data_IF_094993760348
#
_entry.id   IF_094993760348
#
_cell.length_a   1.000
_cell.length_b   1.000
_cell.length_c   1.000
_cell.angle_alpha   90.00
_cell.angle_beta   90.00
_cell.angle_gamma   90.00
#
_symmetry.space_group_name_H-M   'P 1'
#
loop_
_entity.id
_entity.type
_entity.pdbx_description
1 polymer ?
#
# COMPACT_ATOMS: atom_id res chain seq x y z
N UNK A 1 -30.04 -30.76 87.77
CA UNK A 1 -30.56 -30.75 86.37
C UNK A 1 -29.69 -29.29 85.50
N UNK A 2 -28.95 -29.66 85.56
CA UNK A 2 -27.33 -28.38 84.89
C UNK A 2 -27.07 -28.49 83.51
N UNK A 3 -28.29 -27.93 82.86
CA UNK A 3 -27.97 -27.73 81.38
C UNK A 3 -27.51 -26.43 80.88
N UNK A 4 -25.71 -26.73 80.96
CA UNK A 4 -24.94 -25.59 80.26
C UNK A 4 -25.35 -25.73 79.04
N UNK A 5 -25.64 -24.11 78.89
CA UNK A 5 -25.56 -23.68 77.43
C UNK A 5 -23.96 -23.78 76.72
N UNK A 6 -24.05 -24.23 74.97
CA UNK A 6 -23.21 -23.34 74.23
C UNK A 6 -23.17 -24.33 72.86
N UNK A 7 -24.74 -23.54 71.50
CA UNK A 7 -23.86 -22.68 70.80
C UNK A 7 -22.73 -23.03 69.78
N UNK A 8 -23.27 -22.89 68.67
CA UNK A 8 -22.47 -23.18 67.28
C UNK A 8 -23.72 -23.48 66.01
N UNK A 9 -24.39 -22.67 65.76
CA UNK A 9 -24.26 -21.32 64.90
C UNK A 9 -23.78 -21.89 63.45
N UNK A 10 -24.87 -21.95 62.40
CA UNK A 10 -24.92 -22.03 61.19
C UNK A 10 -25.04 -20.74 59.65
N UNK A 11 -23.36 -20.78 59.50
CA UNK A 11 -23.01 -19.72 58.80
C UNK A 11 -23.57 -19.83 57.19
N UNK A 12 -24.42 -18.45 57.28
CA UNK A 12 -24.56 -17.93 55.44
C UNK A 12 -23.24 -17.88 54.79
N UNK A 13 -22.38 -17.93 53.84
CA UNK A 13 -21.95 -17.67 52.61
C UNK A 13 -22.03 -16.09 52.97
N UNK A 14 -20.86 -15.39 53.05
CA UNK A 14 -21.02 -14.04 52.58
C UNK A 14 -20.50 -13.90 51.28
N UNK A 15 -21.17 -13.25 50.47
CA UNK A 15 -20.82 -12.65 49.13
C UNK A 15 -19.70 -11.26 49.03
N UNK A 16 -18.50 -11.72 48.82
CA UNK A 16 -18.02 -10.64 48.96
C UNK A 16 -17.70 -10.19 47.87
N UNK A 17 -18.74 -8.84 47.65
CA UNK A 17 -18.40 -7.66 46.48
C UNK A 17 -17.01 -7.43 46.46
N UNK A 18 -16.15 -7.52 45.85
CA UNK A 18 -14.86 -7.04 45.19
C UNK A 18 -15.49 -5.90 44.05
N UNK A 19 -15.36 -4.44 44.88
CA UNK A 19 -15.00 -3.11 44.85
C UNK A 19 -13.84 -3.72 43.13
N UNK A 20 -13.89 -3.73 42.05
CA UNK A 20 -12.76 -3.00 41.26
C UNK A 20 -12.77 -1.51 41.34
N UNK A 21 -11.79 -1.13 41.54
CA UNK A 21 -11.83 0.66 40.95
C UNK A 21 -11.08 0.56 39.82
N UNK A 22 -12.20 0.51 38.78
CA UNK A 22 -11.68 0.55 37.20
C UNK A 22 -11.52 2.17 36.91
N UNK A 23 -9.82 2.73 37.21
CA UNK A 23 -9.78 4.14 37.13
C UNK A 23 -10.38 4.84 35.43
N UNK A 24 -11.30 5.65 35.12
CA UNK A 24 -11.50 6.14 34.34
C UNK A 24 -10.66 7.44 34.16
N UNK A 25 -9.20 6.96 33.00
CA UNK A 25 -8.17 7.79 32.48
C UNK A 25 -9.30 8.83 31.74
N UNK A 26 -9.27 9.26 31.55
CA UNK A 26 -10.05 10.45 30.84
C UNK A 26 -9.12 11.26 29.54
N UNK A 27 -9.42 10.37 28.64
CA UNK A 27 -8.66 10.97 27.56
C UNK A 27 -9.56 11.35 26.63
N UNK A 28 -9.97 13.29 26.88
CA UNK A 28 -10.56 14.02 26.34
C UNK A 28 -9.92 14.00 24.65
N UNK A 29 -10.79 13.31 23.68
CA UNK A 29 -10.89 13.70 22.12
C UNK A 29 -11.88 14.73 22.24
N UNK A 30 -10.70 15.85 21.78
CA UNK A 30 -11.50 17.88 21.34
C UNK A 30 -12.22 17.28 20.37
N UNK A 31 -13.55 17.35 19.55
CA UNK A 31 -14.32 17.35 18.61
C UNK A 31 -13.88 18.53 17.50
N UNK A 32 -12.57 18.55 16.91
CA UNK A 32 -13.01 19.62 15.75
C UNK A 32 -13.67 19.81 14.83
N UNK A 33 -14.32 20.36 14.52
CA UNK A 33 -15.19 20.53 13.23
C UNK A 33 -14.71 20.35 11.93
N UNK A 34 -14.97 19.98 11.03
CA UNK A 34 -14.72 19.59 10.23
C UNK A 34 -14.59 20.82 9.14
N UNK A 35 -13.90 21.83 8.55
CA UNK A 35 -14.00 23.15 7.63
C UNK A 35 -14.59 21.88 5.95
N UNK A 36 -15.65 22.59 5.46
CA UNK A 36 -15.69 22.40 3.99
C UNK A 36 -14.52 22.77 3.36
N UNK A 37 -14.43 22.33 2.44
CA UNK A 37 -13.59 22.90 1.26
C UNK A 37 -14.73 23.48 0.07
N UNK A 38 -14.05 24.65 -0.12
CA UNK A 38 -14.84 25.58 -1.22
C UNK A 38 -15.00 25.32 -2.76
N UNK A 39 -14.99 24.80 -3.77
CA UNK A 39 -14.82 24.84 -5.20
C UNK A 39 -15.06 26.03 -5.52
N UNK A 40 -14.19 26.72 -6.49
CA UNK A 40 -14.20 27.79 -7.44
C UNK A 40 -14.34 27.28 -8.68
N UNK A 41 -15.32 27.35 -9.51
CA UNK A 41 -14.51 27.02 -11.09
C UNK A 41 -14.38 27.90 -11.73
N UNK A 42 -13.13 27.46 -12.11
CA UNK A 42 -12.28 28.58 -13.54
C UNK A 42 -12.01 28.21 -14.58
N UNK A 43 -12.92 28.36 -15.88
CA UNK A 43 -12.34 28.27 -16.98
C UNK A 43 -11.61 28.67 -17.52
N UNK A 44 -11.01 27.76 -18.49
CA UNK A 44 -9.83 27.79 -19.53
C UNK A 44 -8.27 27.27 -18.69
N UNK A 45 -7.77 26.49 -19.76
CA UNK A 45 -6.69 25.14 -19.44
C UNK A 45 -5.48 25.73 -18.92
N UNK A 46 -4.83 25.06 -17.96
CA UNK A 46 -3.39 25.24 -17.14
C UNK A 46 -3.39 24.64 -16.14
N UNK A 47 -2.53 23.18 -16.56
CA UNK A 47 -2.12 22.43 -15.48
C UNK A 47 -2.47 22.59 -13.83
N UNK A 48 -3.49 21.58 -13.40
CA UNK A 48 -3.64 21.77 -11.04
C UNK A 48 -1.90 21.65 -10.92
N UNK A 49 -1.58 22.62 -10.54
CA UNK A 49 -0.55 22.35 -9.37
C UNK A 49 -1.25 22.23 -7.94
N UNK A 50 -0.88 20.93 -7.06
CA UNK A 50 -1.94 20.46 -6.09
C UNK A 50 -0.31 20.60 -5.07
N UNK A 51 -0.22 22.20 -3.99
CA UNK A 51 0.63 22.74 -3.23
C UNK A 51 0.58 21.33 -2.22
N UNK A 52 1.33 19.94 -1.81
CA UNK A 52 1.30 19.80 -0.61
C UNK A 52 2.20 20.86 0.54
N UNK A 53 1.78 21.21 1.63
CA UNK A 53 2.14 21.61 2.61
C UNK A 53 2.71 20.20 3.69
N UNK A 54 4.10 20.01 3.85
CA UNK A 54 4.55 19.15 4.28
C UNK A 54 5.34 19.83 6.12
N UNK A 55 4.80 19.50 7.17
CA UNK A 55 5.49 19.76 8.72
C UNK A 55 6.35 19.02 8.70
N UNK A 56 7.32 19.21 8.75
CA UNK A 56 8.46 18.74 9.76
C UNK A 56 9.09 17.37 9.65
N UNK A 57 10.43 17.29 9.07
CA UNK A 57 10.86 15.73 9.93
C UNK A 57 12.83 15.96 8.85
N UNK A 58 13.60 16.21 9.59
CA UNK A 58 14.62 16.45 8.80
C UNK A 58 15.95 14.78 8.30
N UNK A 59 16.70 15.32 7.38
CA UNK A 59 17.29 14.64 6.61
C UNK A 59 17.63 14.46 5.26
N UNK A 60 18.49 14.15 4.48
CA UNK A 60 19.92 14.92 4.07
C UNK A 60 20.20 14.23 2.95
N UNK A 61 21.04 14.26 2.22
CA UNK A 61 21.73 13.82 1.08
C UNK A 61 21.39 13.82 -0.14
N UNK A 62 22.18 13.90 -0.98
CA UNK A 62 22.29 14.05 -2.36
C UNK A 62 21.58 14.73 -3.23
N UNK A 63 21.67 15.27 -4.44
CA UNK A 63 22.99 15.55 -5.31
C UNK A 63 22.83 15.32 -6.53
N UNK A 64 22.56 16.46 -7.15
CA UNK A 64 22.01 17.21 -8.49
C UNK A 64 22.99 17.64 -9.07
N UNK A 65 23.84 17.24 -10.13
CA UNK A 65 24.52 17.15 -11.41
C UNK A 65 23.90 18.40 -12.46
N UNK A 66 23.92 19.95 -12.18
CA UNK A 66 23.19 20.23 -13.77
C UNK A 66 24.13 20.94 -14.45
N UNK A 67 24.99 20.32 -15.60
CA UNK A 67 25.59 21.21 -16.70
C UNK A 67 24.89 21.98 -17.49
N UNK A 68 25.95 23.32 -17.19
CA UNK A 68 25.17 24.27 -17.48
C UNK A 68 26.46 25.06 -18.17
N UNK A 69 26.87 24.77 -19.80
CA UNK A 69 27.70 25.16 -20.26
C UNK A 69 27.58 27.05 -21.21
N UNK A 70 28.67 27.79 -20.42
CA UNK A 70 27.89 29.24 -21.33
C UNK A 70 30.08 30.01 -20.88
N UNK A 71 30.03 30.09 -22.25
CA UNK A 71 31.28 30.93 -22.57
C UNK A 71 31.48 31.38 -24.27
N UNK A 72 31.30 32.88 -24.79
CA UNK A 72 31.10 32.74 -25.92
C UNK A 72 31.81 34.13 -25.74
N UNK A 73 33.29 34.27 -26.42
CA UNK A 73 33.41 35.74 -26.26
C UNK A 73 34.06 36.81 -27.28
N UNK A 74 33.68 37.78 -27.20
CA UNK A 74 33.50 38.85 -27.92
C UNK A 74 34.90 39.59 -28.73
N UNK A 75 35.49 39.23 -29.70
CA UNK A 75 37.06 39.58 -30.21
C UNK A 75 36.51 41.33 -30.86
N UNK A 76 36.95 42.52 -30.15
CA UNK A 76 36.97 43.51 -30.63
C UNK A 76 38.57 43.92 -31.00
N UNK A 77 39.00 43.98 -32.25
CA UNK A 77 40.56 44.40 -32.49
C UNK A 77 40.39 45.23 -33.53
N UNK A 78 40.39 46.58 -33.14
CA UNK A 78 40.58 47.72 -34.78
C UNK A 78 42.33 48.11 -34.49
N UNK A 79 42.56 48.64 -35.35
CA UNK A 79 44.13 48.97 -35.91
C UNK A 79 44.22 49.07 -37.27
N UNK A 80 44.57 50.30 -38.19
CA UNK A 80 44.87 51.49 -38.13
C UNK A 80 45.16 51.65 -39.65
N UNK A 81 45.00 53.42 -39.67
CA UNK A 81 45.90 54.00 -40.86
C UNK A 81 46.58 53.45 -41.45
N UNK A 82 46.77 53.79 -42.93
CA UNK A 82 46.78 55.07 -43.93
C UNK A 82 47.77 55.72 -44.15
N UNK A 83 48.43 55.56 -45.18
CA UNK A 83 49.05 56.68 -45.95
C UNK A 83 48.95 56.57 -47.19
N UNK A 84 49.26 57.40 -48.61
CA UNK A 84 48.85 58.89 -48.27
C UNK A 84 50.50 59.10 -49.38
N UNK A 85 50.12 59.76 -50.53
CA UNK A 85 51.04 59.74 -51.67
C UNK A 85 50.72 59.81 -53.02
N UNK A 86 50.24 61.63 -52.77
CA UNK A 86 50.46 62.32 -54.32
C UNK A 86 51.60 63.21 -54.41
N UNK A 87 51.42 64.28 -56.09
CA UNK A 87 51.99 65.24 -56.28
C UNK A 87 53.56 65.21 -56.48
N UNK A 88 54.20 65.88 -57.54
CA UNK A 88 53.53 66.78 -58.35
C UNK A 88 54.76 67.78 -58.60
N UNK A 89 55.01 67.87 -59.91
CA UNK A 89 56.05 68.99 -60.38
C UNK A 89 56.58 69.27 -62.03
N UNK A 90 56.12 70.18 -63.20
CA UNK A 90 56.47 71.21 -62.45
C UNK A 90 57.40 71.88 -64.31
N UNK A 91 56.86 72.31 -65.12
CA UNK A 91 56.89 73.64 -65.76
C UNK A 91 58.08 73.74 -66.90
N UNK A 92 57.93 74.14 -68.40
CA UNK A 92 58.65 75.07 -68.82
C UNK A 92 58.16 74.42 -70.69
N UNK A 93 57.52 75.37 -71.50
CA UNK A 93 57.99 75.94 -72.14
C UNK A 93 57.82 75.59 -73.64
N UNK A 94 57.80 75.48 -74.15
CA UNK A 94 58.01 75.90 -75.87
C UNK A 94 57.66 74.65 -76.99
N UNK A 95 56.73 74.62 -78.07
CA UNK A 95 57.43 73.83 -79.93
C UNK A 95 57.72 72.72 -79.91
N UNK A 96 56.47 72.70 -80.54
CA UNK A 96 56.70 71.69 -82.14
C UNK A 96 56.68 69.69 -81.65
N UNK A 97 55.30 69.41 -81.88
CA UNK A 97 55.18 68.35 -82.65
C UNK A 97 55.50 67.21 -82.68
N UNK A 98 56.84 66.57 -81.73
CA UNK A 98 57.29 65.08 -81.53
C UNK A 98 56.95 64.68 -79.71
N UNK A 99 56.50 65.55 -79.49
CA UNK A 99 55.60 65.02 -78.26
C UNK A 99 54.69 63.71 -78.11
N UNK A 100 54.11 63.56 -79.09
CA UNK A 100 53.17 62.33 -78.83
C UNK A 100 53.69 60.94 -79.61
N UNK A 101 54.49 60.86 -80.17
CA UNK A 101 55.06 59.69 -80.49
C UNK A 101 56.27 59.26 -79.38
N UNK A 102 56.84 60.12 -78.12
CA UNK A 102 57.54 59.60 -76.97
C UNK A 102 56.78 59.50 -76.18
N UNK A 103 55.62 59.66 -76.19
CA UNK A 103 54.41 59.06 -75.24
C UNK A 103 53.75 57.85 -75.37
N UNK A 104 53.67 57.65 -76.35
CA UNK A 104 53.25 56.28 -76.97
C UNK A 104 54.44 55.26 -76.94
N UNK A 105 55.55 55.48 -77.14
CA UNK A 105 56.64 54.31 -76.31
C UNK A 105 56.88 54.32 -75.25
N UNK A 106 56.92 55.34 -74.28
CA UNK A 106 56.78 55.30 -72.71
C UNK A 106 55.54 54.67 -72.67
N UNK A 107 54.44 54.85 -73.00
CA UNK A 107 53.12 54.14 -72.25
C UNK A 107 53.37 52.27 -72.53
N UNK A 108 53.41 52.22 -73.68
CA UNK A 108 54.08 51.05 -74.24
C UNK A 108 55.23 49.94 -73.50
N UNK A 109 56.28 50.64 -72.74
CA UNK A 109 57.17 50.82 -72.23
C UNK A 109 56.72 50.10 -70.92
N UNK A 110 55.29 51.41 -70.11
CA UNK A 110 54.96 51.08 -68.86
C UNK A 110 53.69 49.80 -68.80
N UNK A 111 52.93 49.35 -69.90
CA UNK A 111 52.62 48.22 -70.19
C UNK A 111 52.70 47.02 -70.36
N UNK A 112 54.57 46.98 -70.66
CA UNK A 112 55.25 45.76 -70.96
C UNK A 112 55.70 45.68 -69.69
N UNK A 113 56.67 46.34 -68.84
CA UNK A 113 56.98 46.40 -67.26
C UNK A 113 55.87 46.05 -66.44
N UNK A 114 54.43 46.52 -66.57
CA UNK A 114 53.42 45.86 -66.11
C UNK A 114 53.32 44.13 -66.58
N UNK A 115 53.35 44.21 -67.43
CA UNK A 115 52.83 42.62 -67.73
C UNK A 115 53.92 42.00 -67.82
N UNK A 116 55.64 42.34 -67.39
CA UNK A 116 56.73 41.64 -67.27
C UNK A 116 56.41 41.11 -65.36
N UNK A 117 55.94 42.62 -64.48
CA UNK A 117 55.72 42.25 -63.53
C UNK A 117 54.62 41.09 -62.99
N UNK A 118 53.22 41.14 -64.00
CA UNK A 118 52.37 40.30 -63.98
C UNK A 118 52.60 38.91 -63.86
N UNK A 119 53.81 38.84 -65.29
CA UNK A 119 54.09 37.43 -65.29
C UNK A 119 55.23 37.01 -64.47
N UNK A 120 56.14 37.70 -63.77
CA UNK A 120 56.74 37.49 -62.78
C UNK A 120 55.57 37.17 -61.51
N UNK A 121 54.61 37.60 -61.49
CA UNK A 121 53.39 37.36 -60.22
C UNK A 121 53.08 36.33 -60.70
N UNK A 122 52.74 35.95 -61.52
CA UNK A 122 52.21 34.93 -62.08
C UNK A 122 53.09 33.38 -61.87
N UNK A 123 54.53 33.34 -62.51
CA UNK A 123 55.34 32.68 -61.76
C UNK A 123 55.84 32.18 -60.49
N UNK A 124 55.69 33.38 -59.63
CA UNK A 124 55.46 33.30 -58.15
C UNK A 124 54.69 32.71 -57.47
N UNK A 125 53.65 32.91 -57.68
CA UNK A 125 52.57 31.64 -57.39
C UNK A 125 52.55 30.71 -57.98
N UNK A 126 52.75 30.33 -59.02
CA UNK A 126 52.81 29.18 -59.67
C UNK A 126 53.70 28.42 -58.74
N UNK A 127 54.69 28.73 -59.02
CA UNK A 127 56.02 28.20 -57.69
C UNK A 127 55.11 27.92 -56.07
N UNK A 128 54.71 28.60 -55.79
CA UNK A 128 54.06 28.91 -54.31
C UNK A 128 53.23 27.83 -54.46
N UNK A 129 52.13 27.84 -55.50
CA UNK A 129 51.14 26.59 -55.98
C UNK A 129 51.45 25.13 -55.29
N UNK A 130 52.76 25.29 -56.13
CA UNK A 130 53.58 23.96 -56.68
C UNK A 130 54.12 23.68 -55.29
N UNK A 131 54.88 24.36 -54.11
CA UNK A 131 55.01 23.84 -52.63
C UNK A 131 53.83 23.42 -52.47
N UNK A 132 52.74 24.51 -52.12
CA UNK A 132 51.34 24.22 -51.30
C UNK A 132 51.53 22.76 -51.63
N UNK A 133 50.66 21.85 -52.88
CA UNK A 133 50.45 20.79 -53.17
C UNK A 133 51.53 19.69 -52.53
N UNK A 134 52.69 19.95 -52.53
CA UNK A 134 53.91 19.23 -52.72
C UNK A 134 53.57 18.80 -50.33
N UNK A 135 53.71 19.99 -49.84
CA UNK A 135 52.92 19.71 -48.42
C UNK A 135 51.81 19.25 -48.13
N UNK A 136 50.47 19.22 -49.40
CA UNK A 136 49.16 19.02 -48.48
C UNK A 136 49.72 17.19 -48.77
N UNK A 137 50.42 16.69 -50.00
CA UNK A 137 51.05 15.43 -50.05
C UNK A 137 51.25 15.06 -49.20
N UNK A 138 52.45 15.64 -48.79
CA UNK A 138 53.18 15.02 -47.66
C UNK A 138 52.36 15.17 -46.37
N UNK A 139 51.43 16.01 -45.91
CA UNK A 139 50.56 15.89 -45.02
C UNK A 139 49.71 14.68 -45.10
N UNK A 140 49.00 14.29 -45.87
CA UNK A 140 48.22 13.29 -46.35
C UNK A 140 48.82 12.01 -46.27
N UNK A 141 50.36 11.80 -46.55
CA UNK A 141 51.36 10.72 -46.38
C UNK A 141 51.70 10.43 -45.41
N UNK A 142 51.46 11.40 -44.49
CA UNK A 142 52.25 11.62 -42.99
C UNK A 142 51.55 11.17 -41.78
N UNK A 143 49.53 11.27 -42.58
CA UNK A 143 48.41 11.14 -41.74
C UNK A 143 48.37 9.80 -41.90
N UNK A 144 48.34 9.17 -43.22
CA UNK A 144 48.53 7.71 -44.05
C UNK A 144 46.33 8.09 -43.94
N UNK A 145 45.66 6.84 -43.92
CA UNK A 145 44.43 6.28 -43.85
C UNK A 145 44.63 5.90 -42.44
N UNK A 146 43.56 7.22 -41.47
CA UNK A 146 43.98 6.87 -39.87
C UNK A 146 43.18 5.15 -40.09
N UNK A 147 44.50 4.75 -39.30
CA UNK A 147 44.64 3.48 -39.35
C UNK A 147 43.85 3.05 -37.96
N UNK A 148 42.67 2.54 -38.39
CA UNK A 148 42.14 1.60 -37.12
C UNK A 148 42.78 1.96 -36.12
N UNK A 149 42.26 2.68 -34.97
CA UNK A 149 42.92 2.83 -33.90
C UNK A 149 42.58 1.29 -33.38
N UNK A 150 43.89 0.35 -32.79
CA UNK A 150 43.29 -1.04 -32.60
C UNK A 150 42.91 -0.98 -31.22
N UNK A 151 41.11 -0.96 -31.14
CA UNK A 151 40.81 -1.18 -30.12
C UNK A 151 40.38 -2.52 -29.08
N UNK A 152 41.15 -3.62 -30.23
CA UNK A 152 41.21 -5.00 -29.78
C UNK A 152 41.33 -5.12 -28.29
N UNK A 153 42.01 -4.78 -27.56
CA UNK A 153 43.12 -4.94 -26.28
C UNK A 153 41.29 -4.41 -25.40
N UNK A 154 40.62 -3.60 -25.94
CA UNK A 154 39.82 -3.29 -24.92
C UNK A 154 38.04 -4.56 -24.98
N UNK A 155 38.32 -5.27 -25.98
CA UNK A 155 36.76 -6.09 -26.28
C UNK A 155 37.36 -6.95 -25.24
N UNK A 156 38.45 -7.65 -24.64
CA UNK A 156 38.06 -8.56 -24.04
C UNK A 156 37.75 -7.74 -22.57
N UNK A 157 38.16 -6.62 -21.50
CA UNK A 157 37.57 -6.12 -20.94
C UNK A 157 36.32 -5.72 -21.04
N UNK A 158 35.77 -5.82 -22.11
CA UNK A 158 33.98 -5.19 -22.21
C UNK A 158 33.85 -6.69 -22.29
N UNK A 159 34.04 -7.69 -22.46
CA UNK A 159 33.50 -8.93 -22.21
C UNK A 159 33.19 -9.83 -21.16
N UNK A 160 34.62 -9.39 -20.66
CA UNK A 160 34.34 -9.79 -19.30
C UNK A 160 33.64 -8.61 -18.20
N UNK A 161 33.95 -7.64 -18.50
CA UNK A 161 32.50 -6.74 -17.92
C UNK A 161 31.20 -6.92 -17.83
N UNK A 162 30.84 -7.31 -19.45
CA UNK A 162 29.45 -7.85 -19.72
C UNK A 162 29.22 -8.99 -18.87
N UNK A 163 30.53 -9.65 -19.08
CA UNK A 163 29.68 -11.28 -18.22
C UNK A 163 29.77 -11.32 -16.67
N UNK A 164 30.30 -10.39 -16.34
CA UNK A 164 30.31 -10.32 -15.27
C UNK A 164 28.89 -9.42 -14.40
N UNK A 165 28.27 -8.21 -15.35
CA UNK A 165 27.36 -7.70 -15.54
C UNK A 165 25.97 -9.23 -15.50
N UNK A 166 26.02 -10.23 -16.33
CA UNK A 166 25.06 -11.15 -16.38
C UNK A 166 25.08 -12.24 -15.69
N UNK A 167 26.00 -12.37 -14.63
CA UNK A 167 26.42 -13.60 -13.67
C UNK A 167 25.41 -12.06 -12.58
N UNK A 168 26.15 -11.07 -12.15
CA UNK A 168 25.61 -10.37 -11.22
C UNK A 168 23.95 -10.28 -11.47
N UNK A 169 23.33 -10.36 -13.13
CA UNK A 169 21.81 -10.06 -12.82
C UNK A 169 21.25 -11.36 -12.47
N UNK A 170 21.72 -12.48 -13.01
CA UNK A 170 21.45 -13.83 -12.60
C UNK A 170 21.61 -14.20 -10.98
N UNK A 171 22.83 -14.21 -10.76
CA UNK A 171 22.50 -13.94 -9.00
C UNK A 171 21.67 -13.44 -8.33
N UNK A 172 21.27 -11.73 -8.62
CA UNK A 172 20.08 -10.97 -8.12
C UNK A 172 18.89 -11.90 -8.89
N UNK A 173 18.50 -12.11 -9.80
CA UNK A 173 17.77 -12.82 -9.40
C UNK A 173 16.79 -14.08 -8.56
N UNK A 174 18.28 -15.36 -8.78
CA UNK A 174 18.43 -16.34 -7.68
C UNK A 174 18.01 -15.73 -6.38
N UNK A 175 19.13 -14.79 -5.51
CA UNK A 175 18.32 -13.92 -4.59
C UNK A 175 16.98 -13.21 -4.31
N UNK A 176 16.46 -13.36 -5.15
CA UNK A 176 14.93 -12.71 -5.16
C UNK A 176 13.98 -13.89 -5.09
N UNK A 177 14.56 -15.10 -5.78
CA UNK A 177 13.66 -16.07 -5.77
C UNK A 177 13.83 -16.80 -4.08
N UNK A 178 15.08 -16.97 -3.69
CA UNK A 178 15.30 -17.08 -2.63
C UNK A 178 14.86 -16.62 -1.48
N UNK A 179 14.67 -14.86 -1.33
CA UNK A 179 13.80 -13.95 -0.44
C UNK A 179 12.11 -14.34 -0.62
N UNK A 180 11.87 -14.70 -1.59
CA UNK A 180 10.40 -14.65 -2.33
C UNK A 180 9.87 -16.29 -1.83
N UNK A 181 11.08 -17.48 -1.56
CA UNK A 181 10.37 -19.03 -1.14
C UNK A 181 10.49 -18.91 -0.07
N UNK A 182 11.66 -17.90 0.93
CA UNK A 182 11.58 -17.59 2.21
C UNK A 182 10.38 -16.95 3.08
N UNK A 183 9.70 -16.39 2.35
CA UNK A 183 8.53 -15.14 2.58
C UNK A 183 7.76 -16.26 2.88
N UNK A 184 7.27 -17.14 1.50
CA UNK A 184 6.45 -17.79 1.72
C UNK A 184 6.24 -18.56 2.43
N UNK A 185 7.43 -19.67 2.73
CA UNK A 185 7.67 -20.36 3.89
C UNK A 185 7.44 -19.65 5.00
N UNK A 186 7.39 -18.70 5.75
CA UNK A 186 7.39 -17.88 6.86
C UNK A 186 5.59 -17.86 6.58
N UNK A 187 4.80 -17.22 5.99
CA UNK A 187 3.77 -16.96 5.54
C UNK A 187 2.95 -18.33 6.13
N UNK A 188 3.28 -19.94 5.65
CA UNK A 188 2.59 -20.94 5.77
C UNK A 188 2.66 -21.60 6.94
N UNK A 189 3.80 -20.75 7.38
CA UNK A 189 4.77 -21.84 9.24
C UNK A 189 3.63 -20.45 9.53
N UNK A 190 3.39 -19.39 9.60
CA UNK A 190 2.40 -18.44 10.68
C UNK A 190 1.10 -18.50 10.58
N UNK A 191 0.31 -19.34 9.17
CA UNK A 191 -0.72 -19.58 8.96
C UNK A 191 -1.15 -21.32 9.86
N UNK A 192 0.14 -21.95 9.71
CA UNK A 192 -0.21 -23.62 10.60
C UNK A 192 -0.18 -22.76 12.08
N UNK A 193 0.69 -21.91 12.27
CA UNK A 193 0.59 -21.26 13.82
C UNK A 193 -0.50 -21.05 14.60
N UNK A 194 -1.14 -19.53 13.76
CA UNK A 194 -2.57 -19.42 14.01
C UNK A 194 -3.88 -20.27 13.82
N UNK A 195 -3.62 -21.68 12.96
CA UNK A 195 -5.00 -22.55 12.81
C UNK A 195 -4.28 -23.11 14.38
N UNK A 196 -3.13 -23.41 14.44
CA UNK A 196 -2.77 -24.45 15.90
C UNK A 196 -3.40 -23.51 17.24
N UNK A 197 -2.97 -22.49 17.43
CA UNK A 197 -3.38 -21.63 18.48
C UNK A 197 -4.52 -21.56 18.55
N UNK A 198 -5.57 -21.58 17.47
CA UNK A 198 -6.98 -21.26 17.75
C UNK A 198 -7.63 -22.32 17.93
N UNK A 199 -7.20 -23.84 17.53
CA UNK A 199 -7.60 -25.43 18.16
C UNK A 199 -7.24 -25.59 19.52
N UNK A 200 -5.89 -25.30 19.98
CA UNK A 200 -5.49 -25.03 21.40
C UNK A 200 -6.44 -24.06 21.98
N UNK A 201 -7.00 -22.74 21.64
CA UNK A 201 -7.78 -21.92 22.55
C UNK A 201 -9.43 -22.70 22.72
N UNK A 202 -9.32 -23.27 21.39
CA UNK A 202 -10.68 -24.49 21.86
C UNK A 202 -10.54 -25.05 22.76
N UNK A 203 -9.88 -25.94 22.89
CA UNK A 203 -9.25 -27.40 23.53
C UNK A 203 -9.19 -26.42 24.87
N UNK A 204 -8.53 -25.41 25.29
CA UNK A 204 -8.52 -25.13 26.25
C UNK A 204 -9.67 -24.71 27.08
N UNK A 205 -10.79 -23.86 26.41
CA UNK A 205 -11.75 -23.27 27.04
C UNK A 205 -12.93 -24.70 26.73
N UNK A 206 -12.63 -25.84 25.88
CA UNK A 206 -13.08 -27.29 26.61
C UNK A 206 -13.13 -27.65 27.69
N UNK A 207 -11.91 -27.82 28.49
CA UNK A 207 -11.15 -28.12 29.60
C UNK A 207 -11.53 -27.29 30.42
N UNK A 208 -11.66 -25.79 30.69
CA UNK A 208 -12.18 -24.82 31.30
C UNK A 208 -13.47 -25.16 31.54
N UNK A 209 -14.39 -25.76 30.74
CA UNK A 209 -15.78 -25.97 30.64
C UNK A 209 -16.05 -27.35 31.18
N UNK A 210 -15.09 -28.21 30.86
CA UNK A 210 -15.49 -29.61 31.77
C UNK A 210 -14.60 -29.65 32.98
N UNK A 211 -13.75 -28.58 33.86
CA UNK A 211 -13.35 -28.40 34.88
C UNK A 211 -14.98 -28.14 35.60
N UNK A 212 -15.60 -26.62 35.37
CA UNK A 212 -16.55 -26.36 36.27
C UNK A 212 -17.80 -27.35 35.89
N UNK A 213 -17.98 -27.98 35.19
CA UNK A 213 -18.86 -29.16 35.26
C UNK A 213 -18.88 -30.21 35.62
N UNK A 214 -17.55 -30.84 36.27
CA UNK A 214 -16.86 -31.63 37.00
C UNK A 214 -17.09 -31.22 38.63
N UNK A 215 -16.66 -29.87 39.02
CA UNK A 215 -16.80 -29.24 40.28
C UNK A 215 -18.59 -29.07 40.72
N UNK A 216 -19.28 -28.52 39.43
CA UNK A 216 -20.82 -28.65 39.85
C UNK A 216 -21.33 -30.02 39.79
N UNK A 217 -21.00 -30.97 39.16
CA UNK A 217 -21.70 -32.18 39.56
C UNK A 217 -20.98 -32.94 40.86
N UNK A 218 -19.31 -32.37 41.32
CA UNK A 218 -19.26 -32.93 42.55
C UNK A 218 -20.55 -31.94 44.05
N UNK A 219 -20.55 -31.16 43.54
CA UNK A 219 -21.44 -30.42 44.44
C UNK A 219 -22.65 -30.81 44.31
N UNK A 220 -23.73 -31.41 43.05
CA UNK A 220 -24.88 -31.94 42.91
C UNK A 220 -24.58 -33.25 43.84
N UNK A 221 -23.81 -33.69 43.79
CA UNK A 221 -23.38 -34.99 44.68
C UNK A 221 -23.31 -34.82 45.84
N UNK A 222 -22.76 -33.95 46.86
CA UNK A 222 -22.74 -33.62 48.19
C UNK A 222 -24.05 -33.29 48.45
N UNK A 223 -24.74 -32.66 47.72
CA UNK A 223 -26.05 -32.24 48.08
C UNK A 223 -27.26 -33.05 48.18
N UNK A 224 -27.00 -33.87 47.15
CA UNK A 224 -27.46 -35.60 46.97
C UNK A 224 -27.39 -36.48 48.38
N UNK A 225 -25.73 -36.15 49.07
CA UNK A 225 -25.54 -37.60 49.74
C UNK A 225 -25.67 -36.82 51.14
N UNK A 226 -26.10 -35.72 51.28
CA UNK A 226 -26.61 -34.67 52.12
C UNK A 226 -27.79 -35.23 52.91
N UNK A 227 -28.85 -35.12 51.80
CA UNK A 227 -30.27 -35.53 51.81
C UNK A 227 -30.25 -36.82 51.97
N UNK A 228 -29.81 -37.74 51.42
CA UNK A 228 -29.68 -39.10 51.85
C UNK A 228 -29.48 -39.52 53.39
N UNK A 229 -28.09 -38.42 53.84
CA UNK A 229 -28.11 -38.59 55.17
C UNK A 229 -29.04 -37.82 56.05
N UNK A 230 -29.85 -36.83 55.85
CA UNK A 230 -30.74 -36.16 56.75
C UNK A 230 -31.98 -37.87 56.55
N UNK A 231 -32.39 -37.99 55.27
CA UNK A 231 -33.55 -38.98 55.10
C UNK A 231 -32.82 -40.15 56.05
N UNK A 232 -31.99 -40.74 56.24
CA UNK A 232 -31.39 -41.78 56.96
C UNK A 232 -31.82 -41.35 58.59
N UNK A 233 -31.10 -40.46 59.03
CA UNK A 233 -31.84 -39.82 60.31
C UNK A 233 -33.45 -39.70 60.45
N UNK A 234 -34.11 -39.44 59.47
CA UNK A 234 -35.12 -39.22 59.56
C UNK A 234 -36.29 -40.38 59.87
N UNK A 235 -35.39 -41.71 59.44
CA UNK A 235 -36.35 -42.51 59.31
C UNK A 235 -35.34 -43.57 60.68
N UNK A 236 -34.23 -43.40 60.88
CA UNK A 236 -33.69 -44.05 62.47
C UNK A 236 -34.94 -43.29 63.42
N UNK A 237 -34.61 -42.10 63.33
CA UNK A 237 -35.87 -41.02 64.58
C UNK A 237 -37.14 -42.24 64.66
N UNK A 238 -37.25 -42.22 63.32
CA UNK A 238 -39.34 -42.19 63.29
C UNK A 238 -38.92 -44.10 63.53
N UNK A 239 -37.87 -45.12 63.69
CA UNK A 239 -38.01 -46.33 63.93
C UNK A 239 -38.07 -46.39 65.18
N UNK A 240 -36.97 -45.30 66.10
CA UNK A 240 -36.81 -45.31 67.45
C UNK A 240 -37.82 -44.75 67.98
N UNK A 241 -38.89 -43.60 67.94
CA UNK A 241 -39.73 -43.30 67.92
C UNK A 241 -41.02 -44.51 68.42
N UNK A 242 -41.11 -45.34 67.41
CA UNK A 242 -42.02 -46.45 67.19
C UNK A 242 -41.98 -47.23 67.88
N UNK A 243 -40.65 -47.60 68.14
CA UNK A 243 -40.15 -48.24 69.10
C UNK A 243 -40.45 -47.98 70.95
N UNK A 244 -40.25 -46.63 70.95
CA UNK A 244 -40.75 -46.32 72.07
C UNK A 244 -42.11 -45.69 72.42
N UNK A 245 -43.16 -45.87 71.46
CA UNK A 245 -44.43 -45.87 71.29
C UNK A 245 -44.91 -46.98 71.80
N UNK A 246 -44.31 -48.35 70.89
CA UNK A 246 -44.49 -49.45 71.00
C UNK A 246 -44.21 -50.24 72.31
N UNK A 247 -43.13 -49.69 73.13
CA UNK A 247 -42.77 -49.88 74.90
C UNK A 247 -43.73 -48.69 75.89
N UNK A 248 -43.97 -47.96 75.70
CA UNK A 248 -45.13 -47.45 76.17
C UNK A 248 -46.28 -47.71 76.27
N UNK A 249 -47.07 -48.50 75.25
CA UNK A 249 -48.05 -49.30 75.26
C UNK A 249 -48.02 -50.70 75.57
N UNK A 250 -46.99 -50.99 75.42
CA UNK A 250 -46.79 -52.20 76.49
C UNK A 250 -46.77 -52.28 77.75
N UNK A 251 -46.46 -51.03 78.03
CA UNK A 251 -45.74 -50.61 79.62
C UNK A 251 -47.25 -50.27 79.94
N UNK A 252 -48.26 -50.06 79.45
CA UNK A 252 -49.51 -49.21 79.88
C UNK A 252 -50.64 -50.69 79.60
N UNK A 253 -49.95 -52.02 78.65
CA UNK A 253 -51.23 -52.82 78.91
C UNK A 253 -50.34 -54.21 79.78
N UNK A 254 -48.92 -53.69 80.67
CA UNK A 254 -49.01 -54.72 81.82
C UNK A 254 -49.33 -53.63 82.89
N UNK A 255 -49.45 -53.00 83.40
CA UNK A 255 -50.89 -52.00 84.56
C UNK A 255 -52.27 -52.18 84.25
N UNK A 256 -52.94 -53.09 84.31
CA UNK A 256 -54.34 -53.11 84.84
C UNK A 256 -54.25 -52.56 86.62
N UNK A 257 -54.09 -51.42 86.84
CA UNK A 257 -54.63 -50.49 87.83
C UNK A 257 -55.30 -50.32 88.06
N UNK A 258 -56.57 -50.53 88.75
CA UNK A 258 -57.51 -50.19 89.20
C UNK A 258 -57.33 -49.15 90.34
N UNK A 259 -57.32 -47.98 89.82
CA UNK A 259 -57.32 -46.76 90.65
C UNK A 259 -58.77 -46.35 91.10
N UNK A 260 -59.19 -46.70 92.06
CA UNK A 260 -60.24 -46.18 93.15
C UNK A 260 -59.75 -45.55 94.00
N UNK A 261 -59.54 -44.07 93.79
CA UNK A 261 -59.46 -43.26 95.03
C UNK A 261 -59.75 -41.75 94.01
N UNK A 262 -60.81 -41.28 95.01
CA UNK A 262 -60.86 -40.10 95.52
C UNK A 262 -61.64 -38.59 94.74
N UNK A 263 -62.78 -38.51 94.65
CA UNK A 263 -63.05 -36.79 94.30
C UNK A 263 -62.34 -36.11 94.59
N UNK A 264 -61.14 -35.58 94.00
CA UNK A 264 -60.58 -34.25 94.25
C UNK A 264 -61.37 -33.40 94.31
N UNK A 265 -61.33 -32.33 94.91
CA UNK A 265 -62.33 -31.22 95.59
C UNK A 265 -62.80 -30.11 94.15
N UNK A 266 -64.05 -30.00 94.31
CA UNK A 266 -64.68 -29.48 93.49
C UNK A 266 -63.83 -28.48 92.81
N UNK A 267 -63.36 -28.72 91.13
CA UNK A 267 -62.89 -28.30 90.64
C UNK A 267 -63.75 -26.94 89.98
N UNK A 268 -62.81 -25.74 90.49
CA UNK A 268 -63.34 -24.44 90.11
C UNK A 268 -63.49 -24.25 88.61
N UNK A 269 -64.67 -24.72 88.26
CA UNK A 269 -65.73 -24.01 86.68
C UNK A 269 -64.95 -23.49 86.13
N UNK A 270 -64.82 -21.91 87.15
CA UNK A 270 -64.47 -21.28 86.16
C UNK A 270 -62.78 -21.46 86.12
N UNK A 271 -61.79 -21.95 86.71
CA UNK A 271 -60.36 -22.18 85.85
C UNK A 271 -60.44 -23.40 84.85
N UNK A 272 -61.57 -24.40 84.67
CA UNK A 272 -61.56 -24.95 83.72
C UNK A 272 -61.79 -23.92 82.29
N UNK A 273 -63.22 -23.72 82.84
CA UNK A 273 -63.90 -22.61 81.71
C UNK A 273 -62.79 -21.81 81.22
N UNK A 274 -61.74 -20.86 81.95
CA UNK A 274 -61.09 -20.03 81.54
C UNK A 274 -59.45 -21.02 81.08
N UNK A 275 -58.97 -22.07 81.23
CA UNK A 275 -58.14 -23.23 80.58
C UNK A 275 -58.74 -23.29 79.27
N UNK A 276 -60.38 -23.42 79.15
CA UNK A 276 -60.60 -23.98 78.03
C UNK A 276 -60.50 -22.60 76.56
N UNK A 277 -60.81 -21.30 77.66
CA UNK A 277 -60.75 -19.96 76.48
C UNK A 277 -59.34 -19.90 76.00
N UNK A 278 -58.44 -20.11 77.19
CA UNK A 278 -57.13 -19.83 76.89
C UNK A 278 -56.45 -20.74 76.00
N UNK A 279 -57.02 -21.96 75.99
CA UNK A 279 -56.77 -22.55 74.72
C UNK A 279 -57.14 -22.35 73.44
N UNK A 280 -58.77 -22.54 73.22
CA UNK A 280 -59.20 -21.88 72.30
C UNK A 280 -58.36 -20.14 71.38
N UNK A 281 -58.17 -19.69 72.92
CA UNK A 281 -57.57 -18.24 72.09
C UNK A 281 -56.09 -18.63 71.42
N UNK A 282 -55.50 -19.60 71.95
CA UNK A 282 -53.97 -19.82 71.33
C UNK A 282 -54.13 -20.19 70.04
N UNK A 283 -55.07 -21.72 70.19
CA UNK A 283 -55.44 -22.10 69.04
C UNK A 283 -55.68 -21.09 67.85
N UNK A 284 -56.29 -20.03 67.95
CA UNK A 284 -57.01 -19.08 66.79
C UNK A 284 -55.67 -17.87 66.46
N UNK A 285 -54.88 -17.42 67.76
CA UNK A 285 -53.30 -16.84 67.47
C UNK A 285 -52.64 -17.63 67.02
N UNK A 286 -52.48 -19.04 67.17
CA UNK A 286 -51.58 -19.90 66.37
C UNK A 286 -52.01 -19.99 64.46
N UNK A 287 -53.16 -20.06 64.44
CA UNK A 287 -53.85 -20.09 63.39
C UNK A 287 -53.38 -18.84 62.55
N UNK A 288 -53.30 -18.03 63.48
CA UNK A 288 -53.74 -16.41 62.96
C UNK A 288 -51.90 -16.27 61.98
N UNK A 289 -51.21 -16.35 63.47
CA UNK A 289 -49.19 -16.35 62.99
C UNK A 289 -49.57 -17.23 62.09
N UNK A 290 -50.12 -18.62 61.88
CA UNK A 290 -49.94 -19.03 60.54
C UNK A 290 -49.91 -19.22 59.41
N UNK A 291 -51.03 -18.32 59.06
CA UNK A 291 -52.15 -17.70 58.14
C UNK A 291 -51.22 -16.30 57.77
N UNK A 292 -50.58 -15.68 58.46
CA UNK A 292 -49.55 -14.84 58.16
C UNK A 292 -48.41 -14.58 57.51
N UNK A 293 -47.83 -16.04 58.37
CA UNK A 293 -46.57 -16.31 58.18
C UNK A 293 -46.26 -16.96 56.74
N UNK A 294 -47.97 -17.89 56.55
CA UNK A 294 -47.73 -18.37 54.89
C UNK A 294 -48.47 -17.58 53.88
N UNK A 295 -48.70 -16.88 53.90
CA UNK A 295 -49.28 -15.05 52.90
C UNK A 295 -47.71 -14.40 53.26
N UNK A 296 -47.00 -14.15 54.38
CA UNK A 296 -45.47 -13.77 53.89
C UNK A 296 -44.89 -14.69 52.97
N UNK A 297 -44.54 -15.89 53.70
CA UNK A 297 -43.66 -16.77 52.67
C UNK A 297 -44.13 -16.77 51.31
N UNK A 298 -45.57 -17.32 50.58
CA UNK A 298 -45.68 -16.43 49.25
C UNK A 298 -45.81 -15.55 48.76
N UNK A 299 -45.89 -14.42 49.27
CA UNK A 299 -45.64 -13.25 48.76
C UNK A 299 -44.04 -12.79 48.77
N UNK A 300 -43.01 -13.55 49.62
CA UNK A 300 -41.38 -13.08 49.16
C UNK A 300 -41.68 -14.30 48.59
N UNK A 301 -42.01 -15.67 48.10
CA UNK A 301 -41.33 -16.18 46.88
C UNK A 301 -41.96 -15.46 45.15
N UNK A 302 -43.28 -14.91 45.33
CA UNK A 302 -43.57 -14.18 44.12
C UNK A 302 -42.52 -13.21 44.00
N UNK A 303 -42.73 -12.00 45.21
CA UNK A 303 -41.45 -11.43 45.04
C UNK A 303 -40.08 -11.84 44.83
N UNK A 304 -39.82 -12.53 45.02
CA UNK A 304 -38.15 -13.15 44.45
C UNK A 304 -38.32 -13.40 42.69
N UNK A 305 -39.47 -14.00 42.56
CA UNK A 305 -39.68 -14.68 41.06
C UNK A 305 -40.09 -13.06 39.86
N UNK A 306 -40.55 -11.87 40.66
CA UNK A 306 -40.85 -10.47 39.75
C UNK A 306 -39.54 -10.45 39.69
N UNK A 307 -38.77 -10.36 40.63
CA UNK A 307 -37.30 -9.68 40.25
C UNK A 307 -36.19 -10.24 39.72
N UNK A 308 -36.06 -12.42 39.84
CA UNK A 308 -35.62 -12.53 38.97
C UNK A 308 -36.30 -12.37 37.29
N UNK A 309 -37.53 -12.67 37.36
CA UNK A 309 -38.45 -12.15 35.89
C UNK A 309 -37.65 -10.74 35.42
N UNK A 310 -37.94 -9.76 35.93
CA UNK A 310 -37.15 -8.51 35.68
C UNK A 310 -36.10 -8.28 35.41
N UNK A 311 -34.72 -8.85 35.77
CA UNK A 311 -33.53 -9.12 35.77
C UNK A 311 -33.64 -9.74 34.12
N UNK A 312 -33.93 -10.81 34.23
CA UNK A 312 -33.94 -11.59 33.37
C UNK A 312 -34.37 -10.48 31.63
N UNK A 313 -35.51 -10.04 31.92
CA UNK A 313 -36.12 -9.08 31.22
C UNK A 313 -35.23 -8.05 30.72
N UNK A 314 -34.66 -7.45 31.75
CA UNK A 314 -33.85 -6.34 31.67
C UNK A 314 -32.28 -6.60 30.48
N UNK A 315 -32.00 -7.81 31.14
CA UNK A 315 -30.77 -8.21 30.76
C UNK A 315 -30.54 -8.87 29.00
N UNK A 316 -31.88 -9.54 29.11
CA UNK A 316 -32.13 -9.95 27.42
C UNK A 316 -32.42 -8.46 26.71
N UNK A 317 -33.32 -7.51 26.88
CA UNK A 317 -33.21 -6.33 26.10
C UNK A 317 -32.09 -5.64 25.99
N UNK A 318 -30.91 -6.04 26.97
CA UNK A 318 -29.82 -4.93 26.83
C UNK A 318 -28.76 -6.11 25.86
N UNK A 319 -28.69 -7.01 25.66
CA UNK A 319 -28.13 -8.33 24.73
C UNK A 319 -28.94 -7.56 23.21
N UNK A 320 -30.65 -7.87 23.05
CA UNK A 320 -30.72 -7.42 21.92
C UNK A 320 -30.26 -5.66 21.29
N UNK A 321 -30.49 -4.80 22.26
CA UNK A 321 -29.88 -4.04 22.09
C UNK A 321 -28.90 -3.73 21.33
N UNK A 322 -27.66 -4.61 21.81
CA UNK A 322 -26.08 -4.67 21.78
C UNK A 322 -26.04 -5.67 20.49
N UNK A 323 -27.04 -6.86 20.49
CA UNK A 323 -26.93 -6.98 18.65
C UNK A 323 -27.40 -6.18 17.75
N UNK A 324 -28.34 -5.57 18.07
CA UNK A 324 -28.87 -4.60 17.17
C UNK A 324 -27.74 -3.60 16.40
N UNK A 325 -26.86 -2.83 17.38
CA UNK A 325 -25.88 -2.04 17.39
C UNK A 325 -24.72 -2.84 16.62
N UNK A 326 -24.40 -3.93 16.92
CA UNK A 326 -23.31 -4.57 16.26
C UNK A 326 -23.78 -5.26 14.73
N UNK A 327 -25.00 -5.41 14.26
CA UNK A 327 -25.76 -5.55 13.44
C UNK A 327 -25.23 -4.53 12.27
N UNK A 328 -25.74 -3.15 13.21
CA UNK A 328 -26.03 -2.02 12.17
C UNK A 328 -24.49 -1.22 11.93
N UNK A 329 -23.32 -1.77 13.01
CA UNK A 329 -22.29 -1.36 12.67
C UNK A 329 -21.70 -2.46 11.49
N UNK A 330 -21.62 -3.45 11.67
CA UNK A 330 -21.45 -4.38 10.34
C UNK A 330 -22.19 -4.13 9.30
N UNK A 331 -23.03 -3.61 8.98
CA UNK A 331 -23.84 -3.35 7.72
C UNK A 331 -23.38 -1.85 7.26
N UNK A 332 -22.85 -1.00 8.00
CA UNK A 332 -22.43 0.23 7.47
C UNK A 332 -20.95 -0.19 7.53
N UNK A 333 -20.04 -1.00 7.77
CA UNK A 333 -18.63 -1.43 7.23
C UNK A 333 -18.94 -2.44 5.70
N UNK A 334 -19.63 -3.31 5.88
CA UNK A 334 -20.78 -3.57 4.56
C UNK A 334 -20.81 -3.08 3.18
N UNK A 335 -21.50 -1.93 3.80
CA UNK A 335 -21.48 -0.79 2.76
C UNK A 335 -20.28 0.19 1.96
N UNK A 336 -19.69 0.09 3.12
CA UNK A 336 -18.18 1.03 3.33
C UNK A 336 -17.48 0.30 2.16
N UNK A 337 -17.02 -1.22 2.50
CA UNK A 337 -16.24 -2.22 1.26
C UNK A 337 -16.91 -1.86 -0.03
N UNK A 338 -18.13 -2.20 0.04
CA UNK A 338 -18.81 -2.04 -1.32
C UNK A 338 -18.35 -0.77 -1.80
N UNK A 339 -18.21 0.14 -1.35
CA UNK A 339 -18.28 1.27 -1.85
C UNK A 339 -16.25 1.32 -2.43
N UNK A 340 -15.67 0.97 -1.48
CA UNK A 340 -14.63 0.99 -1.58
C UNK A 340 -14.04 0.30 -3.15
N UNK A 341 -14.57 -1.24 -2.99
CA UNK A 341 -14.95 -2.48 -4.45
C UNK A 341 -14.83 -1.68 -5.59
N UNK A 342 -16.21 -0.50 -5.03
CA UNK A 342 -16.50 -0.15 -6.49
C UNK A 342 -15.87 1.10 -7.23
N UNK A 343 -15.13 1.81 -6.18
CA UNK A 343 -14.22 2.97 -6.47
C UNK A 343 -12.60 2.00 -7.21
N UNK A 344 -12.39 0.94 -6.58
CA UNK A 344 -10.99 0.41 -7.20
C UNK A 344 -11.38 -0.30 -8.68
N UNK A 345 -12.46 -0.98 -8.97
CA UNK A 345 -13.27 -1.26 -9.99
C UNK A 345 -12.72 -0.03 -11.18
N UNK A 346 -13.21 0.83 -10.73
CA UNK A 346 -13.98 1.70 -11.55
C UNK A 346 -12.12 2.78 -12.16
N UNK A 347 -11.28 2.30 -10.80
CA UNK A 347 -10.03 3.01 -10.89
C UNK A 347 -8.90 2.36 -11.99
N UNK A 348 -9.51 0.50 -11.74
CA UNK A 348 -8.98 -0.48 -12.58
C UNK A 348 -9.47 -0.39 -13.85
N UNK A 349 -10.50 0.06 -14.00
CA UNK A 349 -11.31 -0.05 -15.76
C UNK A 349 -10.70 1.42 -16.34
N UNK A 350 -10.45 2.53 -15.71
CA UNK A 350 -9.96 3.83 -15.92
C UNK A 350 -8.35 3.54 -16.81
N UNK A 351 -7.65 2.76 -15.78
CA UNK A 351 -6.13 2.78 -15.77
C UNK A 351 -5.75 1.58 -17.24
N UNK A 352 -6.92 0.84 -17.63
CA UNK A 352 -6.78 -0.49 -18.52
C UNK A 352 -7.32 0.51 -19.45
N UNK A 353 -8.48 1.36 -19.61
CA UNK A 353 -8.81 2.32 -21.24
C UNK A 353 -7.79 3.07 -21.36
N UNK A 354 -7.28 3.74 -20.17
CA UNK A 354 -5.81 4.64 -20.56
C UNK A 354 -4.71 3.76 -21.12
N UNK A 355 -4.47 2.70 -20.66
CA UNK A 355 -3.24 2.01 -21.36
C UNK A 355 -3.55 1.42 -22.42
N UNK A 356 -4.94 0.56 -23.04
CA UNK A 356 -5.93 0.63 -24.07
C UNK A 356 -5.40 1.77 -24.92
N UNK A 357 -5.55 2.92 -25.00
CA UNK A 357 -5.40 3.86 -25.57
C UNK A 357 -4.51 4.34 -26.35
N UNK A 358 -3.52 4.60 -24.93
CA UNK A 358 -1.66 4.16 -25.30
C UNK A 358 -1.06 3.58 -26.56
N UNK A 359 -1.84 2.07 -26.38
CA UNK A 359 -1.63 0.87 -27.18
C UNK A 359 -2.00 1.29 -28.88
N UNK A 360 -3.32 1.64 -28.62
CA UNK A 360 -3.88 1.94 -29.70
C UNK A 360 -2.98 3.14 -31.04
N UNK A 361 -2.33 4.20 -30.03
CA UNK A 361 -1.93 4.90 -30.17
C UNK A 361 0.00 4.36 -30.50
N UNK A 362 0.16 3.89 -30.10
CA UNK A 362 1.63 3.28 -30.50
C UNK A 362 1.20 2.36 -31.83
N UNK A 363 0.09 1.62 -32.46
CA UNK A 363 -0.46 1.02 -32.83
C UNK A 363 -0.33 1.35 -34.52
N UNK A 364 -0.83 3.05 -34.14
CA UNK A 364 -1.44 3.94 -35.13
C UNK A 364 0.07 4.53 -35.28
N UNK A 365 1.06 4.65 -34.97
CA UNK A 365 2.02 5.52 -35.44
C UNK A 365 3.16 4.26 -35.56
N UNK A 366 3.09 3.15 -35.25
CA UNK A 366 3.44 1.61 -36.28
C UNK A 366 3.17 1.92 -37.62
N UNK A 367 1.77 1.56 -37.65
CA UNK A 367 1.01 1.51 -39.17
C UNK A 367 1.20 3.32 -40.10
N UNK A 368 1.98 4.10 -39.44
CA UNK A 368 2.09 5.49 -40.12
C UNK A 368 3.82 5.07 -41.00
N UNK A 369 4.57 4.74 -39.59
CA UNK A 369 5.83 4.61 -40.20
C UNK A 369 6.27 3.19 -41.05
N UNK A 370 5.33 2.01 -40.72
CA UNK A 370 4.75 0.89 -41.78
C UNK A 370 4.38 1.74 -43.55
N UNK A 371 3.74 2.25 -43.38
CA UNK A 371 3.36 3.20 -44.82
C UNK A 371 4.24 3.89 -45.23
N UNK A 372 5.21 5.15 -44.55
CA UNK A 372 6.24 5.95 -45.11
C UNK A 372 7.52 4.67 -45.57
N UNK A 373 7.73 3.71 -45.23
CA UNK A 373 8.50 2.87 -45.25
C UNK A 373 8.24 2.17 -47.01
N UNK A 374 6.82 1.87 -46.54
CA UNK A 374 6.48 1.30 -48.15
C UNK A 374 6.75 2.21 -49.06
N UNK A 375 6.31 3.51 -49.35
CA UNK A 375 6.11 4.26 -50.26
C UNK A 375 7.70 4.91 -50.36
N UNK A 376 8.48 5.11 -49.53
CA UNK A 376 9.70 4.83 -49.72
C UNK A 376 10.65 3.66 -50.25
N UNK A 377 10.28 2.66 -49.79
CA UNK A 377 10.56 1.37 -51.21
C UNK A 377 9.78 1.20 -52.59
N UNK A 378 8.78 2.14 -52.51
CA UNK A 378 8.45 2.27 -53.96
C UNK A 378 8.73 3.60 -54.70
N UNK A 379 9.18 4.29 -54.57
CA UNK A 379 9.70 5.60 -54.81
C UNK A 379 11.53 5.18 -55.31
N UNK A 380 11.77 4.55 -54.29
CA UNK A 380 13.47 3.85 -54.55
C UNK A 380 13.02 3.40 -55.80
N UNK A 381 12.29 1.94 -56.06
CA UNK A 381 12.34 1.04 -56.65
C UNK A 381 11.78 1.81 -58.23
N UNK A 382 11.06 2.50 -57.95
CA UNK A 382 10.36 3.19 -59.61
C UNK A 382 11.84 4.52 -59.60
N UNK A 383 12.92 5.21 -58.64
CA UNK A 383 13.94 5.63 -59.33
C UNK A 383 14.83 4.79 -59.95
N UNK A 384 14.92 4.09 -59.38
CA UNK A 384 15.83 2.42 -59.78
C UNK A 384 15.64 1.89 -61.40
N UNK A 385 14.28 2.10 -61.97
CA UNK A 385 13.60 2.01 -63.23
C UNK A 385 14.33 3.16 -64.12
N UNK A 386 13.48 4.22 -63.48
CA UNK A 386 13.92 5.28 -64.36
C UNK A 386 15.49 5.73 -64.68
N UNK A 387 16.68 5.34 -63.48
CA UNK A 387 17.86 5.18 -64.02
C UNK A 387 18.65 4.05 -64.75
N UNK A 388 17.96 2.92 -64.84
CA UNK A 388 17.93 1.71 -65.46
C UNK A 388 18.21 2.19 -67.30
N UNK A 389 16.46 3.29 -67.29
CA UNK A 389 16.31 3.32 -68.59
C UNK A 389 16.75 4.95 -69.46
N UNK A 390 17.51 5.57 -68.16
CA UNK A 390 18.65 6.61 -68.56
C UNK A 390 19.81 6.39 -69.18
N UNK A 391 20.10 4.88 -68.25
CA UNK A 391 21.53 4.40 -68.75
C UNK A 391 21.46 3.62 -70.10
N UNK A 392 19.90 3.15 -70.20
CA UNK A 392 19.62 2.56 -71.93
C UNK A 392 19.90 3.32 -73.30
N UNK A 393 19.54 4.51 -72.58
CA UNK A 393 19.27 5.45 -73.65
C UNK A 393 21.12 6.28 -73.97
N UNK A 394 21.70 6.45 -72.50
CA UNK A 394 23.03 6.94 -72.59
C UNK A 394 23.86 6.31 -73.47
N UNK A 395 23.86 4.45 -73.15
CA UNK A 395 24.81 3.45 -73.87
C UNK A 395 24.63 3.19 -75.19
N UNK A 396 22.90 4.05 -75.90
CA UNK A 396 22.80 3.67 -76.97
C UNK A 396 23.27 5.49 -77.53
N UNK A 397 23.25 6.49 -77.17
CA UNK A 397 23.84 7.21 -77.44
C UNK A 397 24.98 7.47 -78.02
N UNK A 398 26.06 6.78 -76.56
CA UNK A 398 27.58 6.62 -76.92
C UNK A 398 28.03 5.60 -78.03
N UNK A 399 27.07 4.83 -78.38
CA UNK A 399 27.59 3.60 -79.90
C UNK A 399 27.12 5.06 -80.74
N UNK A 400 25.99 5.60 -80.97
CA UNK A 400 26.09 6.60 -82.02
C UNK A 400 26.56 7.67 -81.85
N UNK A 401 27.50 8.36 -80.99
CA UNK A 401 28.46 8.97 -81.25
C UNK A 401 30.12 8.47 -81.53
N UNK A 402 30.30 7.07 -81.23
CA UNK A 402 31.30 5.95 -81.67
C UNK A 402 31.17 5.67 -83.19
N UNK A 403 29.85 5.94 -83.82
CA UNK A 403 29.81 5.13 -85.30
C UNK A 403 30.17 6.62 -85.80
N UNK A 404 29.51 8.49 -85.29
CA UNK A 404 29.46 9.79 -86.14
C UNK A 404 31.28 9.40 -85.71
N UNK A 405 32.04 9.25 -84.69
CA UNK A 405 33.24 9.81 -84.80
C UNK A 405 34.05 8.86 -85.93
N UNK A 406 33.93 7.64 -86.14
CA UNK A 406 34.14 6.70 -87.24
C UNK A 406 33.95 7.06 -88.65
N UNK A 407 32.67 7.86 -88.61
CA UNK A 407 32.74 8.23 -89.87
C UNK A 407 33.23 9.45 -90.41
N UNK A 408 33.48 10.53 -89.19
CA UNK A 408 34.58 11.78 -89.56
C UNK A 408 36.00 11.19 -89.96
N UNK A 409 36.46 9.95 -88.89
CA UNK A 409 37.95 9.91 -89.24
C UNK A 409 37.84 9.30 -90.23
N UNK A 410 37.26 8.41 -91.24
CA UNK A 410 37.19 7.60 -92.50
C UNK A 410 37.04 9.10 -93.07
N UNK A 411 36.50 10.94 -93.10
CA UNK A 411 36.35 11.76 -94.43
C UNK A 411 37.70 12.56 -94.02
N UNK A 412 38.07 12.67 -92.97
CA UNK A 412 39.69 13.06 -93.04
C UNK A 412 40.92 12.91 -93.50
N UNK A 413 40.42 11.36 -94.24
CA UNK A 413 41.79 10.88 -94.59
C UNK A 413 41.13 10.56 -96.55
N UNK A 414 41.70 11.59 -96.70
CA UNK A 414 41.83 12.24 -98.61
C UNK A 414 43.20 12.80 -98.58
#
# INVERSE_FOLDING_TARGET
MSISVRTTTSTVPRTMTSKSIITKTRSSSAAFPQKAHSVYGGSLGGSTRTSTYRVGGGGGYGGGYGFGGGYGGGYGGGYGGGYGGGFSTGIMVGGDSDLIQLNEKATMQNLNDRLASYLEKVRSLEAANATLERQIREYYDKKGPIAQRDYSKYWNTINDLKDKIKNATINNANILLQIDNSKLAADDFRIKYEHELAMRQSVEADIANLRRLLDQTTLTKADLEMQIESLQDELAFMKKNHQEDLAALRAQLTGTVNVEVDAAPQQDLNKVLEEIRAHYENIIQKHRREQEDWFKDKTAGLNKEVVQSTEIIQTTKSQVTELRNTLQSLEIELQSQLSMKAALENSLADTEARYSAMLAGYQNQINMLEAELAQLRASIEQQGREYALLLDIKTRLEQEIATYRSLLENQDIK
#
